data_IF_349889469280
#
_entry.id   IF_349889469280
#
_cell.length_a   1.000
_cell.length_b   1.000
_cell.length_c   1.000
_cell.angle_alpha   90.00
_cell.angle_beta   90.00
_cell.angle_gamma   90.00
#
_symmetry.space_group_name_H-M   'P 1'
#
loop_
_entity.id
_entity.type
_entity.pdbx_description
1 polymer ?
#
# COMPACT_ATOMS: atom_id res chain seq x y z
N UNK A 1 7.85 2.43 -23.23
CA UNK A 1 7.87 2.98 -21.88
C UNK A 1 7.11 2.21 -20.65
N UNK A 2 7.72 1.18 -19.98
CA UNK A 2 6.60 0.22 -19.32
C UNK A 2 7.54 -0.30 -18.28
N UNK A 3 8.26 0.46 -17.70
CA UNK A 3 9.36 -0.47 -16.59
C UNK A 3 9.07 -0.02 -14.79
N UNK A 4 8.22 1.06 -14.77
CA UNK A 4 7.46 1.56 -13.76
C UNK A 4 6.65 0.24 -13.38
N UNK A 5 6.54 -0.16 -12.05
CA UNK A 5 5.70 -0.87 -10.96
C UNK A 5 4.86 -0.08 -10.64
N UNK A 6 3.54 -0.12 -11.28
CA UNK A 6 2.19 0.50 -10.83
C UNK A 6 1.51 -0.25 -9.90
N UNK A 7 0.88 -0.09 -8.64
CA UNK A 7 0.28 -0.51 -7.85
C UNK A 7 -1.39 -0.32 -8.03
N UNK A 8 -2.37 -0.78 -8.36
CA UNK A 8 -3.68 -0.29 -8.35
C UNK A 8 -4.17 0.09 -6.44
N UNK A 9 -4.20 1.02 -6.17
CA UNK A 9 -4.25 0.99 -4.55
C UNK A 9 -5.67 0.92 -3.81
N UNK A 10 -6.79 0.27 -4.91
CA UNK A 10 -8.09 -0.06 -4.59
C UNK A 10 -7.66 -1.65 -4.37
N UNK A 11 -7.47 -1.94 -5.59
CA UNK A 11 -7.57 -3.70 -5.31
C UNK A 11 -6.19 -4.43 -4.37
N UNK A 12 -5.18 -2.96 -4.48
CA UNK A 12 -4.19 -3.45 -3.22
C UNK A 12 -5.32 -3.70 -1.57
N UNK A 13 -5.52 -2.51 -1.30
CA UNK A 13 -6.48 -2.55 -0.10
C UNK A 13 -7.57 -3.45 -0.06
N UNK A 14 -8.68 -4.00 -1.18
CA UNK A 14 -9.46 -4.68 -0.88
C UNK A 14 -8.65 -5.72 -0.57
N UNK A 15 -7.36 -6.31 -1.04
CA UNK A 15 -7.06 -7.97 -1.23
C UNK A 15 -6.15 -7.64 0.28
N UNK A 16 -5.92 -6.56 1.34
CA UNK A 16 -4.89 -6.54 2.12
C UNK A 16 -6.00 -6.65 3.23
N UNK A 17 -7.19 -6.14 3.24
CA UNK A 17 -8.46 -6.06 3.94
C UNK A 17 -8.86 -7.80 4.01
N UNK A 18 -9.14 -8.50 3.09
CA UNK A 18 -9.77 -9.90 2.56
C UNK A 18 -8.42 -10.54 3.67
N UNK A 19 -7.36 -10.31 3.80
CA UNK A 19 -5.99 -10.97 4.56
C UNK A 19 -5.91 -10.94 6.27
N UNK A 20 -6.96 -10.28 6.64
CA UNK A 20 -7.52 -9.72 8.11
C UNK A 20 -8.34 -10.85 8.68
N UNK A 21 -8.21 -12.34 8.77
CA UNK A 21 -9.26 -13.07 9.16
C UNK A 21 -10.02 -12.70 10.65
N UNK A 22 -11.21 -12.79 10.42
CA UNK A 22 -12.21 -12.35 11.45
C UNK A 22 -13.08 -13.57 11.70
N UNK A 23 -12.95 -14.55 12.58
CA UNK A 23 -13.85 -15.38 12.92
C UNK A 23 -14.85 -14.68 13.49
N UNK A 24 -16.26 -15.17 13.51
CA UNK A 24 -16.99 -15.28 14.33
C UNK A 24 -17.25 -13.98 14.72
N UNK A 25 -18.00 -12.71 14.43
CA UNK A 25 -18.68 -12.03 14.98
C UNK A 25 -20.26 -11.76 15.63
N UNK A 26 -19.80 -11.82 17.28
CA UNK A 26 -21.25 -11.22 17.20
C UNK A 26 -21.99 -9.83 16.85
N UNK A 27 -23.40 -9.51 16.93
CA UNK A 27 -23.88 -7.93 15.90
C UNK A 27 -23.16 -6.73 17.25
N UNK A 28 -22.25 -7.07 18.55
CA UNK A 28 -22.27 -6.02 19.10
C UNK A 28 -20.63 -5.47 18.61
N UNK A 29 -19.93 -6.69 18.15
CA UNK A 29 -18.80 -6.69 17.70
C UNK A 29 -18.56 -5.98 16.34
N UNK A 30 -19.69 -6.08 15.70
CA UNK A 30 -20.14 -5.20 14.20
C UNK A 30 -19.50 -4.36 13.93
N UNK A 31 -19.71 -3.18 14.38
CA UNK A 31 -19.22 -1.73 14.22
C UNK A 31 -17.75 -1.44 14.59
N UNK A 32 -16.75 -2.32 15.84
CA UNK A 32 -15.65 -2.43 15.84
C UNK A 32 -14.77 -2.89 14.93
N UNK A 33 -15.25 -4.35 14.39
CA UNK A 33 -14.55 -4.66 13.15
C UNK A 33 -14.57 -4.00 11.75
N UNK A 34 -15.96 -2.92 11.62
CA UNK A 34 -16.03 -2.68 10.43
C UNK A 34 -15.21 -0.99 10.79
N UNK A 35 -15.19 -0.47 11.66
CA UNK A 35 -14.00 0.39 12.21
C UNK A 35 -12.71 0.08 11.47
N UNK A 36 -12.27 -0.98 12.45
CA UNK A 36 -10.82 -1.71 12.01
C UNK A 36 -10.67 -2.20 10.60
N UNK A 37 -11.78 -2.79 9.76
CA UNK A 37 -11.78 -3.14 8.52
C UNK A 37 -11.54 -1.98 7.57
N UNK A 38 -12.02 -0.77 7.78
CA UNK A 38 -11.84 0.69 7.55
C UNK A 38 -10.31 1.15 7.70
N UNK A 39 -10.06 1.28 8.28
CA UNK A 39 -9.09 1.69 8.92
C UNK A 39 -7.50 1.05 8.15
N UNK A 40 -7.78 0.15 8.04
CA UNK A 40 -6.94 -1.13 7.45
C UNK A 40 -7.00 -0.90 5.98
N UNK A 41 -8.08 -0.68 5.10
CA UNK A 41 -8.56 -0.36 3.99
C UNK A 41 -7.50 1.09 3.22
N UNK A 42 -8.04 2.07 4.22
CA UNK A 42 -7.81 3.31 4.11
C UNK A 42 -5.90 3.33 4.25
N UNK A 43 -5.48 2.42 5.43
CA UNK A 43 -3.89 2.49 5.33
C UNK A 43 -3.58 1.90 4.37
N UNK A 44 -3.74 0.91 3.69
CA UNK A 44 -3.62 -0.07 2.48
C UNK A 44 -3.31 1.07 1.10
N UNK A 45 -4.53 1.46 1.15
CA UNK A 45 -4.58 2.43 -0.15
C UNK A 45 -3.83 3.63 -0.27
N UNK A 46 -3.71 4.19 0.83
CA UNK A 46 -2.73 5.50 1.27
C UNK A 46 -1.20 5.23 1.00
N UNK A 47 -0.55 3.95 1.41
CA UNK A 47 0.51 3.20 1.41
C UNK A 47 0.68 2.81 -0.27
N UNK A 48 0.01 2.18 -0.78
CA UNK A 48 0.49 2.43 -2.30
C UNK A 48 -0.01 3.23 -3.16
N UNK A 49 -0.88 4.04 -2.86
CA UNK A 49 -0.78 5.64 -3.35
C UNK A 49 1.00 6.54 -3.36
N UNK A 50 1.25 6.39 -2.31
CA UNK A 50 2.41 6.76 -1.54
C UNK A 50 3.81 6.39 -2.50
N UNK A 51 3.37 4.67 -2.71
CA UNK A 51 4.94 3.96 -3.84
C UNK A 51 4.69 4.49 -4.92
N UNK A 52 3.28 4.87 -5.30
CA UNK A 52 2.95 4.94 -6.67
C UNK A 52 3.48 6.84 -6.86
N UNK A 53 3.56 7.59 -5.93
CA UNK A 53 3.65 9.11 -6.18
C UNK A 53 5.67 9.07 -5.85
N UNK A 54 6.06 8.28 -5.15
CA UNK A 54 7.66 8.01 -5.09
C UNK A 54 8.31 7.34 -6.44
N UNK A 55 7.55 6.47 -6.77
CA UNK A 55 8.17 5.53 -7.92
C UNK A 55 8.14 6.57 -8.83
N UNK A 56 7.00 7.31 -9.32
CA UNK A 56 6.53 8.32 -10.20
C UNK A 56 7.82 9.68 -10.01
N UNK A 57 8.23 9.87 -8.77
CA UNK A 57 9.22 11.05 -8.07
C UNK A 57 10.72 10.95 -8.40
N UNK A 58 11.10 9.24 -8.28
CA UNK A 58 12.30 8.47 -8.32
C UNK A 58 12.88 8.52 -10.03
N UNK A 59 11.24 8.05 -10.73
CA UNK A 59 11.81 7.79 -11.82
C UNK A 59 12.12 9.26 -13.01
N UNK A 60 11.70 10.56 -12.65
CA UNK A 60 11.40 11.67 -12.90
C UNK A 60 13.55 11.93 -12.69
N UNK A 61 13.69 11.95 -11.60
CA UNK A 61 15.22 11.60 -10.77
C UNK A 61 16.38 10.93 -11.75
N UNK A 62 15.92 9.52 -11.75
CA UNK A 62 16.47 8.31 -12.77
C UNK A 62 17.02 8.56 -13.78
N UNK A 63 16.55 9.25 -14.80
CA UNK A 63 17.55 9.36 -16.20
C UNK A 63 18.67 9.47 -15.39
N UNK A 64 19.23 9.80 -14.41
CA UNK A 64 21.34 9.65 -13.98
C UNK A 64 21.69 8.71 -13.15
N UNK A 65 21.12 7.56 -12.56
CA UNK A 65 21.50 6.70 -11.96
C UNK A 65 21.00 4.95 -11.73
N UNK A 66 22.13 4.37 -11.59
CA UNK A 66 22.03 2.72 -11.95
C UNK A 66 21.18 1.86 -10.58
N UNK A 67 21.06 2.76 -9.49
CA UNK A 67 20.90 1.77 -8.50
C UNK A 67 18.77 1.39 -8.91
N UNK A 68 18.63 0.09 -8.33
CA UNK A 68 17.23 -0.41 -8.61
C UNK A 68 16.19 0.45 -7.69
N UNK A 69 15.18 1.60 -8.41
CA UNK A 69 14.21 1.90 -7.44
C UNK A 69 13.36 1.22 -6.68
N UNK A 70 13.25 -0.01 -6.55
CA UNK A 70 12.95 -0.98 -5.84
C UNK A 70 13.39 -1.12 -4.40
N UNK A 71 14.86 -1.12 -4.30
CA UNK A 71 15.21 -1.70 -3.10
C UNK A 71 15.71 -0.25 -2.30
N UNK A 72 15.28 0.81 -3.29
CA UNK A 72 15.25 2.47 -2.20
C UNK A 72 14.07 2.48 -1.75
N UNK A 73 13.18 2.22 -2.66
CA UNK A 73 12.06 2.60 -1.53
C UNK A 73 11.51 1.69 -0.82
N UNK A 74 12.11 0.37 -0.95
CA UNK A 74 11.88 -0.40 0.43
C UNK A 74 12.47 -0.20 1.92
N UNK A 75 13.86 0.45 1.38
CA UNK A 75 14.21 1.27 2.74
C UNK A 75 14.21 2.31 3.02
N UNK A 76 12.81 2.95 2.73
CA UNK A 76 12.23 4.26 3.10
C UNK A 76 11.49 3.91 3.93
N UNK A 77 10.65 2.59 3.23
CA UNK A 77 9.52 2.16 3.83
C UNK A 77 9.93 1.83 5.56
N UNK A 78 10.88 1.00 5.46
CA UNK A 78 11.24 0.20 6.87
C UNK A 78 11.82 1.09 7.94
N UNK A 79 11.79 2.35 7.81
CA UNK A 79 12.07 3.33 8.74
C UNK A 79 11.33 3.85 9.58
N UNK A 80 10.46 3.25 9.73
CA UNK A 80 8.87 4.07 10.85
C UNK A 80 8.78 2.86 11.34
#
# INVERSE_FOLDING_TARGET
MENQTKIDPEKFAYHFVDTIKRPNMGTEEMEKAAKESLAAYLTAYYIAQRFNNLENNFFKEEQHHEVSTYQKILSELNQY
#
